data_IF_340962586169
#
_entry.id   IF_340962586169
#
_cell.length_a   1.000
_cell.length_b   1.000
_cell.length_c   1.000
_cell.angle_alpha   90.00
_cell.angle_beta   90.00
_cell.angle_gamma   90.00
#
_symmetry.space_group_name_H-M   'P 1'
#
loop_
_entity.id
_entity.type
_entity.pdbx_description
1 polymer ?
#
# COMPACT_ATOMS: atom_id res chain seq x y z
N UNK A 1 23.80 -3.95 -7.97
CA UNK A 1 24.67 -4.79 -7.17
C UNK A 1 24.44 -4.70 -5.57
N UNK A 2 24.78 -3.74 -5.29
CA UNK A 2 24.81 -3.76 -3.73
C UNK A 2 23.87 -4.27 -2.84
N UNK A 3 22.48 -4.30 -3.16
CA UNK A 3 21.31 -5.33 -2.87
C UNK A 3 21.41 -6.29 -2.86
N UNK A 4 22.28 -7.15 -4.11
CA UNK A 4 22.09 -8.26 -3.74
C UNK A 4 23.30 -8.95 -2.77
N UNK A 5 24.45 -8.75 -2.60
CA UNK A 5 25.19 -8.68 -2.38
C UNK A 5 24.87 -8.44 -0.53
N UNK A 6 24.31 -7.85 -0.27
CA UNK A 6 23.53 -7.29 0.84
C UNK A 6 22.41 -8.59 1.66
N UNK A 7 21.78 -8.70 0.72
CA UNK A 7 21.17 -10.43 0.83
C UNK A 7 21.31 -11.54 0.90
N UNK A 8 23.07 -11.87 0.27
CA UNK A 8 23.54 -12.93 0.55
C UNK A 8 24.46 -12.75 1.29
N UNK A 9 24.98 -11.44 2.25
CA UNK A 9 25.92 -12.00 3.36
C UNK A 9 24.74 -11.28 4.93
N UNK A 10 23.28 -11.85 4.22
CA UNK A 10 22.17 -11.95 5.56
C UNK A 10 22.54 -13.43 6.36
N UNK A 11 23.33 -14.07 5.93
CA UNK A 11 23.14 -15.23 6.76
C UNK A 11 21.95 -16.36 6.72
N UNK A 12 21.16 -15.96 5.48
CA UNK A 12 20.40 -17.07 4.74
C UNK A 12 20.64 -18.45 4.39
N UNK A 13 22.39 -18.40 3.64
CA UNK A 13 22.27 -19.71 3.09
C UNK A 13 22.19 -19.43 1.71
N UNK A 14 21.04 -18.79 1.31
CA UNK A 14 20.76 -18.44 -0.18
C UNK A 14 21.90 -17.65 -1.00
N UNK A 15 22.68 -18.10 -2.11
CA UNK A 15 23.36 -17.40 -3.10
C UNK A 15 22.23 -17.41 -4.61
N UNK A 16 22.15 -16.03 -5.19
CA UNK A 16 21.54 -16.09 -6.17
C UNK A 16 22.86 -16.56 -7.29
N UNK A 17 22.39 -17.42 -8.22
CA UNK A 17 22.69 -18.42 -8.92
C UNK A 17 22.19 -17.50 -10.45
N UNK A 18 21.05 -17.43 -10.81
CA UNK A 18 20.98 -16.18 -12.15
C UNK A 18 19.98 -15.65 -12.52
N UNK A 19 19.94 -14.32 -12.87
CA UNK A 19 18.55 -13.98 -12.80
C UNK A 19 17.91 -13.93 -14.28
N UNK A 20 16.67 -14.77 -13.80
CA UNK A 20 15.79 -15.37 -14.94
C UNK A 20 15.08 -14.22 -15.63
N UNK A 21 15.23 -13.11 -14.82
CA UNK A 21 13.54 -12.13 -15.11
C UNK A 21 14.33 -10.94 -14.24
N UNK A 22 14.05 -9.71 -14.93
CA UNK A 22 14.58 -8.08 -14.65
C UNK A 22 13.16 -7.36 -14.95
N UNK A 23 12.16 -7.06 -14.20
CA UNK A 23 10.85 -5.76 -14.99
C UNK A 23 11.83 -4.77 -15.01
N UNK A 24 11.67 -3.68 -15.70
CA UNK A 24 11.28 -2.37 -15.25
C UNK A 24 10.20 -2.14 -15.70
N UNK A 25 9.43 -1.24 -14.47
CA UNK A 25 8.33 -0.62 -14.57
C UNK A 25 8.34 0.74 -14.65
N UNK A 26 7.83 1.41 -15.83
CA UNK A 26 8.16 2.68 -16.24
C UNK A 26 6.84 3.23 -16.50
N UNK A 27 6.39 4.11 -15.20
CA UNK A 27 5.24 4.95 -14.81
C UNK A 27 5.61 6.14 -15.43
N UNK A 28 4.83 6.94 -15.95
CA UNK A 28 4.51 8.60 -15.73
C UNK A 28 4.38 8.91 -15.19
N UNK A 29 4.84 9.42 -14.05
CA UNK A 29 4.96 9.93 -12.78
C UNK A 29 3.89 11.61 -12.94
N UNK A 30 2.89 10.98 -13.17
CA UNK A 30 1.69 12.32 -12.86
C UNK A 30 1.69 12.69 -11.43
N UNK A 31 1.90 13.78 -10.86
CA UNK A 31 1.60 14.18 -9.31
C UNK A 31 0.17 13.66 -9.25
N UNK A 32 0.24 12.83 -7.76
CA UNK A 32 -0.95 12.63 -7.28
C UNK A 32 -1.83 13.60 -6.95
N UNK A 33 -2.80 13.97 -8.25
CA UNK A 33 -4.38 14.15 -8.11
C UNK A 33 -5.14 13.46 -8.10
N UNK A 34 -4.89 12.79 -7.10
CA UNK A 34 -6.11 12.00 -6.50
C UNK A 34 -7.42 12.39 -6.35
N UNK A 35 -8.47 12.27 -7.10
CA UNK A 35 -9.78 12.70 -7.66
C UNK A 35 -10.64 12.11 -7.17
N UNK A 36 -10.89 11.29 -6.92
CA UNK A 36 -12.19 10.43 -6.78
C UNK A 36 -11.93 8.70 -6.62
N UNK A 37 -12.88 8.15 -6.23
CA UNK A 37 -12.74 6.22 -6.29
C UNK A 37 -12.66 6.04 -7.65
N UNK A 38 -11.73 5.32 -7.36
CA UNK A 38 -10.80 4.01 -8.94
C UNK A 38 -11.72 2.94 -8.77
N UNK A 39 -12.71 2.23 -9.00
CA UNK A 39 -13.11 1.03 -9.06
C UNK A 39 -11.36 -0.40 -9.34
N UNK A 40 -11.25 -0.74 -8.06
CA UNK A 40 -10.38 -1.92 -8.62
C UNK A 40 -10.19 -2.97 -9.16
N UNK A 41 -9.81 -3.68 -9.86
CA UNK A 41 -9.82 -5.36 -10.88
C UNK A 41 -10.34 -6.01 -9.94
N UNK A 42 -11.66 -6.73 -11.00
CA UNK A 42 -11.84 -7.55 -10.07
C UNK A 42 -11.06 -8.43 -9.59
N UNK A 43 -10.15 -9.07 -9.90
CA UNK A 43 -9.18 -9.72 -9.85
C UNK A 43 -8.36 -9.56 -8.22
N UNK A 44 -8.12 -8.53 -8.20
CA UNK A 44 -7.89 -7.48 -6.92
C UNK A 44 -8.95 -7.30 -5.69
N UNK A 45 -10.23 -6.85 -6.19
CA UNK A 45 -11.02 -6.71 -4.76
C UNK A 45 -11.99 -7.85 -4.62
N UNK A 46 -11.62 -9.61 -5.67
CA UNK A 46 -12.26 -10.78 -4.95
C UNK A 46 -11.43 -11.29 -3.84
N UNK A 47 -10.24 -11.03 -3.63
CA UNK A 47 -9.00 -11.33 -2.94
C UNK A 47 -9.32 -10.76 -1.05
N UNK A 48 -9.88 -9.78 -1.49
CA UNK A 48 -10.91 -9.01 0.16
C UNK A 48 -9.93 -8.77 0.84
N UNK A 49 -8.56 -8.14 0.37
CA UNK A 49 -7.50 -8.01 1.16
C UNK A 49 -7.24 -6.19 1.17
N UNK A 50 -8.24 -5.49 0.77
CA UNK A 50 -8.17 -4.04 0.46
C UNK A 50 -9.42 -3.50 1.01
N UNK A 51 -9.38 -2.20 1.31
CA UNK A 51 -10.42 -1.77 2.01
C UNK A 51 -10.35 -0.18 0.54
N UNK A 52 -11.08 -0.45 -0.42
CA UNK A 52 -11.16 0.82 -1.34
C UNK A 52 -12.13 1.96 -1.22
N UNK A 53 -11.63 2.82 -0.61
CA UNK A 53 -12.54 3.96 -0.09
C UNK A 53 -13.23 4.65 -0.74
N UNK A 54 -14.47 5.09 -0.95
CA UNK A 54 -15.37 5.64 -2.34
C UNK A 54 -15.94 6.82 -1.08
N UNK A 55 -14.42 7.63 -1.66
CA UNK A 55 -14.36 9.07 -1.45
C UNK A 55 -14.82 10.06 -2.85
N UNK A 56 -15.52 11.11 -2.91
CA UNK A 56 -15.68 12.37 -3.71
C UNK A 56 -14.83 13.87 -3.83
N UNK A 57 -13.57 13.59 -3.02
CA UNK A 57 -12.79 14.41 -2.89
C UNK A 57 -11.20 14.05 -3.62
N UNK A 58 -10.30 14.80 -3.03
CA UNK A 58 -8.59 14.72 -3.14
C UNK A 58 -7.84 13.77 -1.97
N UNK A 59 -8.92 13.59 -0.89
CA UNK A 59 -8.57 12.93 0.51
C UNK A 59 -8.27 11.29 0.90
N UNK A 60 -7.95 10.50 -0.15
CA UNK A 60 -8.01 9.54 -0.31
C UNK A 60 -7.18 8.50 0.52
N UNK A 61 -6.04 9.55 0.34
CA UNK A 61 -4.83 9.17 1.11
C UNK A 61 -5.14 9.44 2.57
N UNK A 62 -5.76 9.89 3.01
CA UNK A 62 -5.93 10.69 4.45
C UNK A 62 -6.79 9.75 5.10
N UNK A 63 -7.72 9.30 3.94
CA UNK A 63 -8.70 8.55 4.75
C UNK A 63 -8.18 7.01 4.80
N UNK A 64 -7.47 6.53 3.83
CA UNK A 64 -6.70 5.40 4.48
C UNK A 64 -5.91 5.38 5.36
N UNK A 65 -4.95 6.15 5.65
CA UNK A 65 -4.14 6.91 7.22
C UNK A 65 -5.30 6.60 7.98
N UNK A 66 -6.34 7.27 7.83
CA UNK A 66 -7.42 6.99 8.97
C UNK A 66 -7.82 5.57 9.38
N UNK A 67 -8.25 4.92 8.54
CA UNK A 67 -8.91 3.82 8.45
C UNK A 67 -7.42 2.87 9.33
N UNK A 68 -6.17 3.39 8.71
CA UNK A 68 -5.34 1.75 9.14
C UNK A 68 -4.90 2.34 10.53
N UNK A 69 -4.94 3.61 11.01
CA UNK A 69 -4.72 3.81 12.59
C UNK A 69 -5.68 4.15 13.52
N UNK A 70 -6.96 4.08 12.97
CA UNK A 70 -8.23 3.83 13.78
C UNK A 70 -8.11 3.12 14.86
N UNK A 71 -7.74 3.48 16.40
CA UNK A 71 -8.17 2.87 17.91
C UNK A 71 -9.13 2.17 17.81
N UNK A 72 -10.36 2.51 17.13
CA UNK A 72 -12.21 2.19 17.42
C UNK A 72 -12.61 1.64 15.98
N UNK A 73 -11.88 0.56 15.22
CA UNK A 73 -12.27 0.55 13.56
C UNK A 73 -13.95 -0.09 13.65
N UNK A 74 -14.67 0.38 12.70
CA UNK A 74 -16.02 0.27 12.61
C UNK A 74 -15.73 -1.35 11.43
N UNK A 75 -17.03 -2.33 12.36
CA UNK A 75 -16.70 -3.65 11.81
C UNK A 75 -17.48 -3.65 10.19
N UNK A 76 -17.92 -2.48 9.36
CA UNK A 76 -19.22 -2.84 8.84
C UNK A 76 -18.64 -1.36 7.73
N UNK A 77 -19.38 -1.54 6.22
CA UNK A 77 -18.54 -0.61 5.68
C UNK A 77 -17.40 0.49 5.66
N UNK A 78 -16.54 -0.10 5.29
CA UNK A 78 -14.92 0.08 5.71
C UNK A 78 -14.94 1.02 4.41
N UNK A 79 -15.16 0.93 2.99
CA UNK A 79 -15.42 1.51 1.78
C UNK A 79 -15.83 2.84 1.81
N UNK A 80 -16.69 3.42 2.79
CA UNK A 80 -17.46 4.30 2.91
C UNK A 80 -16.78 5.55 3.61
N UNK A 81 -16.83 6.56 3.30
CA UNK A 81 -16.24 7.79 4.47
C UNK A 81 -17.63 7.73 4.85
N UNK A 82 -17.28 7.35 6.38
CA UNK A 82 -18.58 7.66 7.40
C UNK A 82 -18.10 8.54 8.36
N UNK A 83 -19.28 9.39 9.03
CA UNK A 83 -18.89 10.75 9.99
C UNK A 83 -17.99 9.68 11.42
N UNK A 84 -17.70 8.51 11.62
CA UNK A 84 -16.35 8.18 12.65
C UNK A 84 -15.30 8.19 12.00
N UNK A 85 -15.01 7.66 10.37
CA UNK A 85 -13.76 7.92 10.11
C UNK A 85 -13.40 9.70 9.75
N UNK A 86 -14.46 10.73 10.01
CA UNK A 86 -13.94 11.72 9.69
C UNK A 86 -13.31 12.09 10.87
N UNK A 87 -14.16 11.83 12.12
CA UNK A 87 -13.50 12.52 13.09
C UNK A 87 -12.64 11.52 13.83
N UNK A 88 -12.31 10.15 13.58
CA UNK A 88 -10.77 9.58 13.37
C UNK A 88 -9.79 10.56 12.82
N UNK A 89 -9.99 10.94 11.77
CA UNK A 89 -8.75 11.79 10.84
C UNK A 89 -8.63 13.16 11.43
N UNK A 90 -9.59 13.84 12.18
CA UNK A 90 -9.47 15.05 12.87
C UNK A 90 -8.67 14.75 14.03
N UNK A 91 -9.10 13.73 14.91
CA UNK A 91 -8.54 13.48 16.70
C UNK A 91 -7.20 12.86 16.01
N UNK A 92 -7.18 12.54 15.11
CA UNK A 92 -5.19 12.39 14.76
C UNK A 92 -4.06 12.97 13.69
N UNK A 93 -5.37 14.53 13.74
CA UNK A 93 -4.92 15.71 13.21
C UNK A 93 -4.29 15.23 11.38
N UNK A 94 -5.20 14.32 10.86
CA UNK A 94 -4.61 13.74 9.43
C UNK A 94 -5.09 14.72 8.44
N UNK A 95 -6.05 16.10 8.93
CA UNK A 95 -6.61 16.80 8.03
C UNK A 95 -5.56 18.14 7.77
N UNK A 96 -4.38 18.16 8.29
CA UNK A 96 -3.37 18.66 8.44
C UNK A 96 -2.96 18.57 7.47
N UNK A 97 -2.39 17.52 6.29
CA UNK A 97 -1.48 16.50 5.33
C UNK A 97 -2.11 17.71 4.72
N UNK A 98 -0.90 18.30 3.97
CA UNK A 98 -1.04 18.54 2.39
C UNK A 98 -1.50 17.62 1.29
N UNK A 99 -2.53 18.35 0.22
CA UNK A 99 -3.08 17.16 -0.13
C UNK A 99 -2.45 18.18 -1.82
N UNK A 100 -2.46 17.23 -2.81
CA UNK A 100 -2.23 15.96 -2.94
C UNK A 100 -0.82 15.27 -2.70
N UNK A 101 -0.86 14.30 -1.68
CA UNK A 101 0.88 13.87 -1.17
C UNK A 101 1.20 13.62 -2.01
N UNK A 102 2.50 13.63 -2.68
CA UNK A 102 3.58 13.40 -3.38
C UNK A 102 4.63 12.41 -2.59
N UNK A 103 5.16 11.56 -3.59
CA UNK A 103 6.08 10.46 -2.62
C UNK A 103 7.19 11.23 -1.89
N UNK A 104 7.70 12.75 -2.10
CA UNK A 104 8.48 13.43 -1.09
C UNK A 104 7.75 13.88 0.33
N UNK A 105 6.28 14.13 0.51
CA UNK A 105 5.51 14.27 1.35
C UNK A 105 5.83 13.27 2.93
N UNK A 106 5.76 11.80 2.03
CA UNK A 106 5.32 10.80 2.86
C UNK A 106 6.57 10.88 3.57
N UNK A 107 7.91 11.02 3.71
CA UNK A 107 8.79 11.12 4.28
C UNK A 107 8.65 11.94 5.80
N UNK A 108 7.81 13.07 5.36
CA UNK A 108 7.45 13.70 6.61
C UNK A 108 6.29 13.46 7.17
N UNK A 109 5.35 12.55 6.21
CA UNK A 109 3.81 12.24 7.03
C UNK A 109 4.48 11.25 8.15
N UNK A 110 5.44 10.06 8.18
CA UNK A 110 6.31 9.27 8.72
C UNK A 110 6.75 9.37 10.01
N UNK A 111 7.35 10.65 10.07
CA UNK A 111 8.29 10.88 10.84
C UNK A 111 7.05 11.75 12.12
N UNK A 112 6.08 12.28 11.30
CA UNK A 112 4.86 13.28 12.15
C UNK A 112 3.76 12.54 12.67
N UNK A 113 3.36 11.09 12.08
CA UNK A 113 2.56 10.41 12.78
C UNK A 113 2.97 8.88 13.08
N UNK A 114 4.37 8.70 13.24
CA UNK A 114 5.39 7.56 13.75
C UNK A 114 4.64 6.30 13.09
N UNK A 115 4.26 6.11 11.98
CA UNK A 115 4.08 5.54 10.81
C UNK A 115 4.83 5.04 9.69
N UNK A 116 4.76 3.69 9.34
CA UNK A 116 6.07 3.33 7.84
C UNK A 116 4.54 3.30 7.10
N UNK A 117 5.12 3.97 5.55
CA UNK A 117 4.13 4.50 4.52
C UNK A 117 4.60 3.18 3.73
N UNK A 118 4.06 2.24 3.18
CA UNK A 118 4.48 1.60 2.18
C UNK A 118 3.64 1.68 1.09
N UNK A 119 4.00 1.70 -0.35
CA UNK A 119 3.24 2.14 -1.57
C UNK A 119 3.91 1.46 -2.43
N UNK A 120 2.34 0.19 -2.91
CA UNK A 120 2.67 -0.56 -4.35
C UNK A 120 1.69 -0.15 -5.02
N UNK A 121 1.82 -0.78 -6.28
CA UNK A 121 1.43 -0.51 -8.03
C UNK A 121 1.09 -2.14 -8.13
N UNK A 122 -0.11 -2.46 -9.18
CA UNK A 122 -0.69 -3.12 -9.54
C UNK A 122 -0.31 -3.70 -11.26
N UNK A 123 -0.02 -4.59 -12.26
CA UNK A 123 -0.05 -4.39 -13.76
C UNK A 123 -0.97 -5.56 -13.69
N UNK A 124 -2.10 -5.58 -13.65
CA UNK A 124 -3.05 -6.66 -13.95
C UNK A 124 -3.56 -6.96 -12.35
N UNK A 125 -3.07 -8.44 -12.59
CA UNK A 125 -3.75 -9.02 -10.67
C UNK A 125 -2.12 -8.55 -10.05
N UNK A 126 -0.99 -8.65 -10.83
CA UNK A 126 0.66 -8.61 -9.89
C UNK A 126 0.53 -7.14 -9.41
N UNK A 127 1.34 -6.96 -8.08
CA UNK A 127 1.66 -6.13 -7.26
C UNK A 127 3.17 -5.99 -7.16
N UNK A 128 3.58 -4.88 -7.09
CA UNK A 128 4.69 -4.84 -7.32
C UNK A 128 5.30 -3.84 -6.44
N UNK A 129 6.37 -3.34 -5.21
CA UNK A 129 6.51 -2.03 -4.58
C UNK A 129 6.93 -0.87 -5.49
N UNK A 130 6.40 0.22 -5.04
CA UNK A 130 7.09 1.93 -5.77
C UNK A 130 7.76 2.26 -4.61
N UNK A 131 7.47 1.79 -3.53
CA UNK A 131 7.86 3.10 -2.52
C UNK A 131 7.98 1.77 -1.10
N UNK A 132 9.43 1.48 -0.67
CA UNK A 132 9.00 1.00 0.97
C UNK A 132 9.88 1.51 1.95
N UNK A 133 9.17 2.28 3.25
CA UNK A 133 10.15 2.99 3.99
C UNK A 133 11.18 2.50 4.37
N UNK A 134 12.22 2.76 4.69
CA UNK A 134 13.94 2.42 5.79
C UNK A 134 13.85 3.03 6.78
N UNK A 135 12.88 3.39 7.03
CA UNK A 135 12.34 3.72 8.63
C UNK A 135 11.75 2.78 9.71
N UNK A 136 12.23 2.13 10.44
CA UNK A 136 11.14 1.66 11.55
C UNK A 136 10.34 2.32 12.00
N UNK A 137 8.97 2.59 12.33
CA UNK A 137 8.13 3.07 13.19
C UNK A 137 6.96 2.28 13.39
N UNK A 138 6.41 3.15 14.99
CA UNK A 138 5.54 1.90 16.01
C UNK A 138 4.54 1.42 15.02
N UNK A 139 3.87 1.96 13.77
CA UNK A 139 2.72 1.52 13.29
C UNK A 139 3.28 1.28 11.68
N UNK A 140 2.30 0.01 10.79
CA UNK A 140 2.83 -0.37 9.35
C UNK A 140 1.63 0.25 8.54
N UNK A 141 1.33 0.80 7.40
CA UNK A 141 0.34 1.37 6.57
C UNK A 141 1.03 0.69 5.14
N UNK A 142 -0.09 -0.23 4.72
CA UNK A 142 0.17 -0.59 3.34
C UNK A 142 -0.62 -0.13 2.43
N UNK A 143 -0.46 0.56 0.94
CA UNK A 143 -1.71 0.84 0.36
C UNK A 143 -1.00 0.76 -1.14
N UNK A 144 -2.19 0.53 -1.54
CA UNK A 144 -2.19 -0.05 -3.30
C UNK A 144 -2.62 1.66 -3.94
N UNK A 145 -1.71 1.66 -5.09
CA UNK A 145 -2.07 3.11 -5.95
C UNK A 145 -2.64 2.39 -7.18
N UNK A 146 -3.68 2.71 -7.78
CA UNK A 146 -4.48 1.93 -8.70
C UNK A 146 -4.91 3.63 -9.26
N UNK A 147 -4.22 3.67 -10.61
CA UNK A 147 -4.37 4.67 -11.74
C UNK A 147 -5.58 4.36 -12.67
N UNK A 148 -6.04 5.75 -13.41
CA UNK A 148 -6.41 5.91 -14.28
C UNK A 148 -5.97 6.78 -15.77
N UNK A 149 -6.67 6.63 -16.78
CA UNK A 149 -5.50 8.11 -17.74
C UNK A 149 -5.56 9.42 -17.01
N UNK A 150 -6.25 9.66 -16.18
CA UNK A 150 -5.43 11.03 -15.47
C UNK A 150 -5.64 11.15 -13.83
N UNK A 151 -6.19 10.16 -12.86
CA UNK A 151 -5.78 10.39 -12.13
C UNK A 151 -5.36 9.08 -11.09
N UNK A 152 -5.02 9.13 -10.09
CA UNK A 152 -4.26 8.22 -9.01
C UNK A 152 -5.36 8.26 -7.77
N UNK A 153 -5.61 6.84 -6.71
CA UNK A 153 -6.64 6.94 -6.03
C UNK A 153 -5.18 5.60 -5.27
N UNK A 154 -4.93 6.14 -3.88
CA UNK A 154 -4.94 5.14 -3.00
C UNK A 154 -6.07 4.57 -2.20
N UNK A 155 -5.36 3.30 -1.85
CA UNK A 155 -6.55 1.92 -1.68
C UNK A 155 -5.75 1.64 -0.44
N UNK A 156 -6.19 1.48 0.85
CA UNK A 156 -5.82 0.44 1.78
C UNK A 156 -5.38 -0.97 1.32
N UNK A 157 -4.47 -1.56 1.98
CA UNK A 157 -4.35 -2.90 1.72
C UNK A 157 -4.06 -3.41 3.38
N UNK A 158 -5.51 -3.98 3.88
CA UNK A 158 -5.54 -4.67 5.30
C UNK A 158 -4.75 -5.94 5.77
N UNK A 159 -4.70 -6.56 4.20
CA UNK A 159 -3.32 -7.86 4.48
C UNK A 159 -2.69 -7.98 3.60
N UNK A 160 -1.76 -7.47 3.31
CA UNK A 160 -0.49 -7.98 2.24
C UNK A 160 -0.86 -9.16 1.92
N UNK A 161 -0.59 -10.36 2.33
CA UNK A 161 -0.45 -11.49 2.39
C UNK A 161 -1.64 -12.25 1.14
N UNK A 162 -2.62 -12.09 2.10
CA UNK A 162 -3.78 -12.55 1.32
C UNK A 162 -3.92 -11.99 -0.33
N UNK A 163 -3.23 -10.40 -0.23
CA UNK A 163 -3.31 -9.67 -1.40
C UNK A 163 -2.54 -10.56 -2.16
N UNK A 164 -1.44 -11.14 -2.58
CA UNK A 164 -0.11 -11.61 -3.04
C UNK A 164 -0.78 -13.38 -3.07
N UNK A 165 -1.77 -13.41 -1.94
CA UNK A 165 -1.79 -15.29 -2.30
C UNK A 165 -2.72 -15.20 -3.41
N UNK A 166 -2.32 -15.96 -4.57
CA UNK A 166 -2.66 -16.90 -5.69
C UNK A 166 -3.50 -17.94 -5.08
N UNK A 167 -4.79 -18.12 -5.84
CA UNK A 167 -5.29 -19.57 -5.35
C UNK A 167 -4.64 -20.48 -6.36
N UNK A 168 -3.43 -21.32 -5.05
CA UNK A 168 -3.07 -22.34 -5.06
C UNK A 168 -3.91 -23.49 -4.86
N UNK A 169 -3.65 -24.41 -4.94
CA UNK A 169 -4.44 -26.18 -4.63
C UNK A 169 -3.79 -26.10 -2.91
N UNK A 170 -2.80 -25.34 -2.66
CA UNK A 170 -2.26 -25.65 -1.40
C UNK A 170 -2.72 -24.82 -0.30
N UNK A 171 -3.75 -25.56 0.72
CA UNK A 171 -4.47 -24.84 1.82
C UNK A 171 -3.20 -23.76 2.95
N UNK A 172 -1.93 -23.97 2.86
CA UNK A 172 -0.88 -23.56 3.84
C UNK A 172 -0.90 -21.90 4.07
N UNK A 173 -1.26 -21.40 4.38
CA UNK A 173 -0.97 -19.58 5.14
C UNK A 173 1.05 -19.52 4.49
N UNK A 174 0.73 -18.44 3.84
CA UNK A 174 2.19 -17.84 2.95
C UNK A 174 2.18 -16.96 3.77
N UNK A 175 3.26 -16.53 3.57
CA UNK A 175 3.65 -14.72 4.14
C UNK A 175 4.60 -14.32 3.04
N UNK A 176 4.76 -13.00 3.07
CA UNK A 176 5.41 -12.93 1.23
C UNK A 176 6.07 -11.08 1.67
N UNK A 177 7.28 -11.57 1.19
CA UNK A 177 8.41 -10.27 1.30
C UNK A 177 7.42 -9.33 1.03
N UNK A 178 7.32 -8.01 1.19
CA UNK A 178 7.37 -6.81 0.75
C UNK A 178 8.23 -6.24 -0.34
N UNK A 179 9.46 -6.74 -0.31
CA UNK A 179 10.25 -6.02 -1.17
C UNK A 179 10.76 -6.90 -2.32
N UNK A 180 10.24 -7.96 -2.53
CA UNK A 180 10.23 -9.28 -3.78
C UNK A 180 9.46 -9.69 -3.80
N UNK A 181 7.94 -9.68 -3.28
CA UNK A 181 6.75 -9.83 -3.71
C UNK A 181 6.81 -11.96 -3.46
N UNK A 182 8.14 -12.31 -3.20
CA UNK A 182 8.33 -13.44 -2.77
C UNK A 182 7.61 -14.47 -1.94
N UNK A 183 7.30 -15.42 -1.31
CA UNK A 183 6.72 -15.97 -0.17
C UNK A 183 7.72 -17.09 0.41
N UNK A 184 7.32 -17.26 1.87
CA UNK A 184 8.18 -18.70 2.68
C UNK A 184 7.53 -18.79 3.64
#
# INVERSE_FOLDING_TARGET
MRRIDRHQNGGSGWIVDEILKHGLHINRYQPLSAKSYIPLLKEISNRKATINIQNKDDRCFMYCLGRALDPNPEKHNLDRVSKHLKQVCVDLKLDQIVMPVTMKHLNKVEKTYDVSVNVFGHNGPDIYPIRLTEATFTSEVNLLVTTNEETNHYVWIRDFDRLNFRVTKCKNKKYFCMRCIQHF
#
